data_IF_750398898917
#
_entry.id   IF_750398898917
#
_cell.length_a   1.000
_cell.length_b   1.000
_cell.length_c   1.000
_cell.angle_alpha   90.00
_cell.angle_beta   90.00
_cell.angle_gamma   90.00
#
_symmetry.space_group_name_H-M   'P 1'
#
loop_
_entity.id
_entity.type
_entity.pdbx_description
1 polymer ?
#
# COMPACT_ATOMS: atom_id res chain seq x y z
N UNK A 1 2.99 -9.36 -17.66
CA UNK A 1 2.98 -7.99 -17.87
C UNK A 1 1.70 -7.20 -17.09
N UNK A 2 0.74 -7.98 -17.13
CA UNK A 2 -0.30 -7.16 -16.02
C UNK A 2 -0.26 -7.05 -14.85
N UNK A 3 0.18 -7.83 -13.75
CA UNK A 3 0.56 -7.64 -12.69
C UNK A 3 1.59 -6.34 -11.88
N UNK A 4 2.44 -6.22 -12.89
CA UNK A 4 3.55 -5.28 -12.62
C UNK A 4 2.82 -3.64 -12.76
N UNK A 5 1.72 -3.96 -13.80
CA UNK A 5 0.78 -2.58 -14.12
C UNK A 5 0.46 -2.05 -12.68
N UNK A 6 -0.76 -3.29 -12.19
CA UNK A 6 -1.91 -2.81 -10.68
C UNK A 6 -1.02 -2.47 -9.80
N UNK A 7 0.38 -3.24 -9.61
CA UNK A 7 1.36 -2.91 -8.15
C UNK A 7 1.69 -1.91 -8.59
N UNK A 8 2.35 -1.09 -10.21
CA UNK A 8 2.47 0.11 -10.04
C UNK A 8 1.66 1.46 -9.87
N UNK A 9 0.42 0.86 -10.25
CA UNK A 9 -0.63 2.10 -10.27
C UNK A 9 -1.53 1.42 -8.95
N UNK A 10 -1.15 0.44 -8.36
CA UNK A 10 -2.01 0.77 -6.61
C UNK A 10 -0.71 1.53 -5.90
N UNK A 11 0.30 1.40 -5.98
CA UNK A 11 1.78 1.96 -5.30
C UNK A 11 1.61 3.86 -5.45
N UNK A 12 1.05 4.12 -6.40
CA UNK A 12 0.36 5.50 -6.83
C UNK A 12 0.06 5.71 -5.66
N UNK A 13 -0.78 5.20 -5.25
CA UNK A 13 -2.10 5.60 -4.11
C UNK A 13 -1.38 5.98 -2.65
N UNK A 14 -0.22 5.31 -2.52
CA UNK A 14 0.53 5.90 -1.72
C UNK A 14 1.04 6.98 -1.49
N UNK A 15 0.87 8.10 -1.88
CA UNK A 15 1.77 9.30 -2.27
C UNK A 15 0.81 10.44 -1.22
N UNK A 16 -0.30 9.89 -1.27
CA UNK A 16 -1.36 10.68 -0.16
C UNK A 16 -1.13 9.96 0.85
N UNK A 17 -0.94 10.95 2.32
CA UNK A 17 -1.64 10.59 3.18
C UNK A 17 -2.52 9.14 3.57
N UNK A 18 -2.55 8.13 4.18
CA UNK A 18 -3.75 7.09 4.72
C UNK A 18 -4.90 7.45 5.56
N UNK A 19 -4.96 8.41 5.09
CA UNK A 19 -6.80 9.11 5.68
C UNK A 19 -8.16 8.12 4.99
N UNK A 20 -8.26 7.15 5.55
CA UNK A 20 -9.41 6.42 5.15
C UNK A 20 -10.91 7.30 4.62
N UNK A 21 -10.06 7.08 3.49
CA UNK A 21 -11.37 7.96 2.20
C UNK A 21 -13.18 6.75 2.96
N UNK A 22 -13.97 7.69 2.52
CA UNK A 22 -15.68 7.06 3.46
C UNK A 22 -15.49 5.65 2.24
N UNK A 23 -14.91 5.64 0.71
CA UNK A 23 -15.36 4.68 0.34
C UNK A 23 -14.44 3.16 0.57
N UNK A 24 -13.10 3.99 0.95
CA UNK A 24 -11.97 2.71 2.29
C UNK A 24 -13.18 1.87 2.95
N UNK A 25 -13.65 2.97 3.85
CA UNK A 25 -14.04 2.69 4.94
C UNK A 25 -15.72 1.52 4.55
N UNK A 26 -16.27 1.64 3.67
CA UNK A 26 -17.35 1.33 3.05
C UNK A 26 -16.76 -0.53 2.62
N UNK A 27 -15.53 -0.26 2.18
CA UNK A 27 -15.50 -1.66 1.64
C UNK A 27 -14.57 -2.66 2.37
N UNK A 28 -14.09 -1.83 4.06
CA UNK A 28 -13.86 -2.22 4.96
C UNK A 28 -14.60 -3.01 5.67
N UNK A 29 -16.55 -2.87 5.84
CA UNK A 29 -17.58 -3.23 6.57
C UNK A 29 -17.49 -4.62 5.92
N UNK A 30 -17.97 -5.71 7.16
CA UNK A 30 -17.55 -7.15 6.91
C UNK A 30 -15.83 -7.78 6.96
N UNK A 31 -14.94 -7.35 6.95
CA UNK A 31 -13.50 -7.70 6.49
C UNK A 31 -13.32 -8.02 7.97
N UNK A 32 -12.26 -9.18 8.11
CA UNK A 32 -11.45 -9.70 9.11
C UNK A 32 -10.79 -8.15 10.12
N UNK A 33 -10.98 -8.27 11.22
CA UNK A 33 -10.16 -7.54 11.82
C UNK A 33 -9.00 -7.25 11.63
N UNK A 34 -7.92 -8.03 11.72
CA UNK A 34 -6.76 -8.60 11.30
C UNK A 34 -6.52 -8.07 9.88
N UNK A 35 -6.99 -8.35 8.98
CA UNK A 35 -6.79 -7.91 7.46
C UNK A 35 -6.92 -6.21 7.81
N UNK A 36 -8.25 -5.61 8.21
CA UNK A 36 -8.17 -4.24 8.24
C UNK A 36 -7.04 -3.57 9.01
N UNK A 37 -6.68 -3.93 10.19
CA UNK A 37 -5.34 -3.44 10.75
C UNK A 37 -3.92 -3.74 10.13
N UNK A 38 -4.17 -4.49 9.04
CA UNK A 38 -2.68 -5.07 8.60
C UNK A 38 -2.78 -3.97 7.03
N UNK A 39 -3.92 -3.63 6.35
CA UNK A 39 -3.96 -2.89 5.39
C UNK A 39 -3.86 -1.45 5.78
N UNK A 40 -4.08 -1.34 7.18
CA UNK A 40 -3.76 0.52 7.94
C UNK A 40 -2.48 0.23 7.88
N UNK A 41 -1.67 -0.62 8.72
CA UNK A 41 -0.16 -0.76 8.93
C UNK A 41 0.67 -0.15 7.58
N UNK A 42 -0.10 -1.22 6.71
CA UNK A 42 0.59 -0.98 5.20
C UNK A 42 0.46 0.45 4.94
N UNK A 43 -0.99 1.22 4.71
CA UNK A 43 -0.87 2.05 3.85
C UNK A 43 0.29 2.81 4.74
N UNK A 44 0.04 3.33 6.19
CA UNK A 44 0.93 3.67 6.93
C UNK A 44 2.39 3.74 6.36
N UNK A 45 3.21 2.65 6.46
CA UNK A 45 4.18 2.43 5.99
C UNK A 45 4.57 3.27 5.22
N UNK A 46 4.08 2.27 3.75
CA UNK A 46 4.09 3.16 2.48
C UNK A 46 4.08 4.33 2.54
N UNK A 47 3.34 5.04 2.85
CA UNK A 47 3.22 6.46 2.51
C UNK A 47 4.46 6.90 3.13
N UNK A 48 5.05 6.61 4.30
CA UNK A 48 6.75 6.63 5.18
C UNK A 48 7.52 6.84 4.48
N UNK A 49 7.51 5.14 3.37
CA UNK A 49 8.50 5.09 2.86
C UNK A 49 8.61 5.69 1.37
N UNK A 50 7.38 6.06 0.47
CA UNK A 50 7.25 6.93 -0.80
C UNK A 50 7.68 8.20 0.13
N UNK A 51 7.40 9.24 1.28
CA UNK A 51 7.61 10.40 1.80
C UNK A 51 9.61 10.40 1.81
N UNK A 52 10.22 9.55 2.33
CA UNK A 52 11.30 9.25 2.56
C UNK A 52 12.15 9.27 1.23
N UNK A 53 11.80 8.88 0.75
CA UNK A 53 12.20 8.72 -0.65
C UNK A 53 12.51 10.13 -1.71
N UNK A 54 11.14 10.39 -1.34
CA UNK A 54 10.60 11.68 -2.12
C UNK A 54 11.83 12.57 -1.73
N UNK A 55 12.02 13.08 -0.18
CA UNK A 55 13.15 13.73 0.74
C UNK A 55 14.34 13.69 0.24
N UNK A 56 14.24 12.51 -0.02
CA UNK A 56 16.27 12.26 -0.86
C UNK A 56 16.38 12.26 -2.15
N UNK A 57 15.39 12.82 -3.04
CA UNK A 57 15.30 13.11 -4.29
C UNK A 57 15.33 12.39 -5.41
N UNK A 58 14.20 11.19 -4.93
CA UNK A 58 14.28 9.88 -5.69
C UNK A 58 13.30 10.54 -6.96
N UNK A 59 13.94 9.64 -7.94
CA UNK A 59 13.01 9.78 -9.06
C UNK A 59 11.73 8.97 -9.36
N UNK A 60 10.67 9.14 -9.30
CA UNK A 60 9.33 8.80 -8.93
C UNK A 60 9.61 6.89 -9.47
N UNK A 61 9.91 6.99 -10.23
CA UNK A 61 10.26 5.46 -11.03
C UNK A 61 10.59 4.41 -9.77
N UNK A 62 11.92 5.49 -9.33
CA UNK A 62 12.58 4.66 -7.69
C UNK A 62 11.82 4.48 -6.40
N UNK A 63 10.94 5.36 -6.34
CA UNK A 63 9.48 5.50 -5.49
C UNK A 63 9.04 4.62 -5.65
N UNK A 64 8.35 4.22 -6.57
CA UNK A 64 6.58 3.79 -7.02
C UNK A 64 7.29 2.07 -7.74
N UNK A 65 8.93 1.75 -7.63
CA UNK A 65 9.41 0.71 -7.76
C UNK A 65 9.66 -0.03 -6.41
N UNK A 66 10.10 0.87 -5.31
CA UNK A 66 10.66 0.38 -3.78
C UNK A 66 9.40 0.52 -2.99
N UNK A 67 8.18 0.92 -3.40
CA UNK A 67 6.83 1.03 -2.72
C UNK A 67 5.64 -0.33 -3.46
N UNK A 68 5.89 -0.47 -4.09
CA UNK A 68 5.37 -1.60 -5.19
C UNK A 68 6.03 -2.90 -4.53
N UNK A 69 7.28 -2.96 -4.28
CA UNK A 69 8.13 -4.19 -3.92
C UNK A 69 7.77 -4.54 -2.70
N UNK A 70 7.67 -3.67 -1.85
CA UNK A 70 6.99 -3.51 0.01
C UNK A 70 5.51 -3.87 0.02
N UNK A 71 4.59 -3.23 -0.94
CA UNK A 71 3.29 -3.63 -1.24
C UNK A 71 2.95 -5.27 -1.47
N UNK A 72 3.65 -5.46 -2.19
CA UNK A 72 3.57 -7.27 -2.22
C UNK A 72 3.77 -8.15 -1.39
N UNK A 73 5.08 -7.49 -0.11
CA UNK A 73 5.33 -8.56 0.54
C UNK A 73 3.74 -8.45 1.95
N UNK A 74 3.31 -7.15 2.05
CA UNK A 74 1.95 -7.09 2.49
C UNK A 74 0.66 -7.60 2.07
N UNK A 75 0.88 -7.97 1.07
CA UNK A 75 0.16 -8.68 0.37
C UNK A 75 -0.51 -10.12 0.35
N UNK A 76 1.11 -10.82 0.33
CA UNK A 76 1.30 -12.02 1.12
C UNK A 76 1.32 -11.90 2.31
N UNK A 77 1.28 -10.99 3.60
CA UNK A 77 1.09 -11.42 4.83
C UNK A 77 -0.34 -11.51 5.00
N UNK A 78 -1.18 -10.62 4.46
CA UNK A 78 -2.63 -10.68 4.13
C UNK A 78 -3.28 -12.33 4.12
N UNK A 79 -2.91 -13.11 2.77
CA UNK A 79 -2.67 -14.14 2.09
C UNK A 79 -2.79 -14.93 3.42
N UNK A 80 -1.89 -14.66 4.19
CA UNK A 80 -1.26 -15.98 5.09
C UNK A 80 -2.42 -15.57 6.80
N UNK A 81 -3.17 -13.83 6.64
CA UNK A 81 -4.11 -14.10 8.11
C UNK A 81 -5.18 -15.03 7.52
N UNK A 82 -5.93 -15.15 6.08
CA UNK A 82 -6.61 -15.39 5.96
C UNK A 82 -7.02 -17.13 5.38
N UNK A 83 -5.76 -17.90 5.41
CA UNK A 83 -5.82 -18.93 5.64
C UNK A 83 -5.50 -19.57 6.61
#
# INVERSE_FOLDING_TARGET
PRLRRILTEAAWQHRFPGTGSKIVAARRTGQPALVVALAEKASLRLHKKFRNLQLRGKTPQVMITAVSRELSGFLWAAMNLVA
#
